data_IF_277563646842
#
_entry.id   IF_277563646842
#
_cell.length_a   1.000
_cell.length_b   1.000
_cell.length_c   1.000
_cell.angle_alpha   90.00
_cell.angle_beta   90.00
_cell.angle_gamma   90.00
#
_symmetry.space_group_name_H-M   'P 1'
#
loop_
_entity.id
_entity.type
_entity.pdbx_description
1 polymer ?
#
# COMPACT_ATOMS: atom_id res chain seq x y z
N UNK A 1 -8.75 -76.89 -89.45
CA UNK A 1 -9.63 -76.85 -87.82
C UNK A 1 -8.69 -76.58 -87.05
N UNK A 2 -7.72 -77.30 -86.41
CA UNK A 2 -6.48 -77.17 -85.24
C UNK A 2 -6.63 -75.43 -85.13
N UNK A 3 -6.24 -74.66 -85.93
CA UNK A 3 -6.00 -72.73 -86.04
C UNK A 3 -6.96 -72.37 -85.53
N UNK A 4 -8.11 -72.93 -85.66
CA UNK A 4 -9.08 -72.29 -85.14
C UNK A 4 -9.91 -72.06 -83.83
N UNK A 5 -9.48 -73.69 -83.07
CA UNK A 5 -9.35 -73.99 -81.89
C UNK A 5 -8.70 -73.25 -81.17
N UNK A 6 -7.29 -73.40 -81.56
CA UNK A 6 -5.90 -72.25 -80.73
C UNK A 6 -6.60 -70.77 -80.39
N UNK A 7 -7.17 -70.04 -82.04
CA UNK A 7 -7.26 -68.73 -81.92
C UNK A 7 -8.46 -68.40 -80.80
N UNK A 8 -9.71 -69.53 -80.65
CA UNK A 8 -10.55 -68.92 -80.32
C UNK A 8 -10.15 -69.58 -78.66
N UNK A 9 -9.65 -70.44 -78.20
CA UNK A 9 -8.68 -70.31 -76.63
C UNK A 9 -8.46 -68.57 -76.44
N UNK A 10 -7.25 -68.22 -77.31
CA UNK A 10 -6.34 -67.03 -77.01
C UNK A 10 -7.35 -65.86 -76.94
N UNK A 11 -8.53 -65.64 -78.00
CA UNK A 11 -9.77 -64.40 -78.04
C UNK A 11 -10.52 -64.45 -76.67
N UNK A 12 -10.45 -65.83 -76.09
CA UNK A 12 -11.81 -65.85 -75.04
C UNK A 12 -10.30 -65.47 -73.94
N UNK A 13 -8.96 -65.95 -73.39
CA UNK A 13 -8.38 -65.25 -72.26
C UNK A 13 -7.79 -63.94 -72.35
N UNK A 14 -7.93 -63.28 -73.65
CA UNK A 14 -7.89 -61.95 -73.83
C UNK A 14 -8.96 -61.10 -73.18
N UNK A 15 -10.20 -61.65 -74.05
CA UNK A 15 -11.87 -60.74 -73.33
C UNK A 15 -11.87 -60.82 -71.92
N UNK A 16 -11.68 -62.42 -71.10
CA UNK A 16 -11.59 -62.21 -69.54
C UNK A 16 -11.12 -61.60 -68.98
N UNK A 17 -9.32 -61.37 -69.13
CA UNK A 17 -8.61 -60.67 -68.55
C UNK A 17 -8.65 -59.30 -68.56
N UNK A 18 -9.19 -58.94 -69.84
CA UNK A 18 -9.51 -57.35 -70.05
C UNK A 18 -10.92 -57.01 -69.44
N UNK A 19 -12.12 -57.76 -69.51
CA UNK A 19 -13.36 -57.74 -68.91
C UNK A 19 -13.15 -57.93 -67.50
N UNK A 20 -12.23 -58.78 -66.93
CA UNK A 20 -12.57 -58.62 -65.34
C UNK A 20 -11.19 -57.50 -64.93
N UNK A 21 -10.26 -57.04 -65.37
CA UNK A 21 -9.60 -55.94 -64.96
C UNK A 21 -10.30 -54.70 -64.74
N UNK A 22 -10.88 -54.33 -66.09
CA UNK A 22 -11.62 -52.93 -66.47
C UNK A 22 -12.68 -52.52 -65.10
N UNK A 23 -13.64 -54.13 -65.16
CA UNK A 23 -14.59 -53.96 -64.31
C UNK A 23 -14.45 -53.78 -62.82
N UNK A 24 -13.37 -54.58 -62.49
CA UNK A 24 -13.12 -54.60 -61.06
C UNK A 24 -12.41 -53.26 -60.44
N UNK A 25 -11.36 -52.66 -61.45
CA UNK A 25 -10.45 -51.68 -60.67
C UNK A 25 -11.88 -50.26 -60.80
N UNK A 26 -12.47 -50.08 -62.05
CA UNK A 26 -13.90 -48.90 -61.97
C UNK A 26 -14.55 -49.27 -60.94
N UNK A 27 -15.16 -50.67 -60.50
CA UNK A 27 -16.45 -50.71 -59.70
C UNK A 27 -15.48 -50.43 -58.36
N UNK A 28 -14.44 -50.94 -57.89
CA UNK A 28 -13.56 -50.67 -57.00
C UNK A 28 -13.40 -48.97 -56.79
N UNK A 29 -13.05 -48.53 -57.53
CA UNK A 29 -12.46 -46.98 -57.42
C UNK A 29 -13.80 -46.15 -57.47
N UNK A 30 -14.78 -46.36 -57.97
CA UNK A 30 -15.83 -45.47 -58.21
C UNK A 30 -17.11 -45.61 -56.87
N UNK A 31 -16.93 -47.49 -56.42
CA UNK A 31 -17.68 -47.36 -55.15
C UNK A 31 -16.79 -46.46 -53.66
N UNK A 32 -15.74 -46.57 -53.82
CA UNK A 32 -14.89 -46.37 -52.84
C UNK A 32 -14.61 -44.99 -53.01
N UNK A 33 -14.47 -44.20 -53.82
CA UNK A 33 -15.02 -42.91 -53.93
C UNK A 33 -15.99 -41.74 -53.63
N UNK A 34 -17.16 -42.44 -54.27
CA UNK A 34 -18.25 -42.48 -53.85
C UNK A 34 -18.95 -42.40 -52.48
N UNK A 35 -18.80 -43.52 -51.98
CA UNK A 35 -19.47 -43.61 -50.19
C UNK A 35 -18.03 -42.73 -49.43
N UNK A 36 -16.56 -42.87 -49.67
CA UNK A 36 -16.03 -41.76 -49.04
C UNK A 36 -16.38 -40.44 -48.99
N UNK A 37 -17.06 -39.75 -50.12
CA UNK A 37 -17.30 -38.42 -50.30
C UNK A 37 -18.25 -38.24 -49.84
N UNK A 38 -19.07 -38.62 -50.19
CA UNK A 38 -20.31 -38.74 -49.11
C UNK A 38 -20.71 -39.02 -48.06
N UNK A 39 -20.43 -39.81 -47.55
CA UNK A 39 -20.37 -40.41 -45.90
C UNK A 39 -19.34 -39.01 -45.20
N UNK A 40 -18.29 -38.65 -45.84
CA UNK A 40 -17.56 -37.92 -44.74
C UNK A 40 -17.82 -36.25 -45.02
N UNK A 41 -18.73 -35.59 -45.92
CA UNK A 41 -19.13 -34.39 -46.58
C UNK A 41 -20.13 -34.41 -45.89
N UNK A 42 -21.38 -35.94 -45.93
CA UNK A 42 -22.60 -35.43 -45.40
C UNK A 42 -22.52 -35.91 -43.69
N UNK A 43 -21.73 -36.58 -43.01
CA UNK A 43 -21.89 -36.51 -41.74
C UNK A 43 -20.99 -35.59 -41.28
N UNK A 44 -19.93 -34.75 -41.63
CA UNK A 44 -19.84 -34.02 -40.76
C UNK A 44 -19.74 -32.91 -40.92
N UNK A 45 -20.51 -32.41 -42.27
CA UNK A 45 -20.72 -31.15 -42.46
C UNK A 45 -22.61 -31.12 -41.54
N UNK A 46 -23.11 -32.38 -41.57
CA UNK A 46 -24.35 -32.06 -41.26
C UNK A 46 -24.52 -31.75 -39.32
N UNK A 47 -22.84 -32.88 -39.13
CA UNK A 47 -23.12 -32.81 -37.36
C UNK A 47 -22.02 -31.56 -37.01
N UNK A 48 -21.40 -31.57 -37.61
CA UNK A 48 -20.47 -30.06 -37.44
C UNK A 48 -21.69 -28.81 -36.97
N UNK A 49 -22.33 -28.71 -38.46
CA UNK A 49 -22.83 -27.31 -38.57
C UNK A 49 -24.29 -27.37 -37.58
N UNK A 50 -24.67 -27.98 -37.49
CA UNK A 50 -25.97 -28.37 -36.57
C UNK A 50 -25.63 -28.35 -35.09
N UNK A 51 -24.90 -29.07 -34.55
CA UNK A 51 -24.16 -29.26 -33.54
C UNK A 51 -23.51 -27.57 -33.06
N UNK A 52 -22.54 -27.10 -34.01
CA UNK A 52 -21.94 -25.89 -33.83
C UNK A 52 -23.02 -25.18 -33.66
N UNK A 53 -23.57 -24.98 -34.84
CA UNK A 53 -24.75 -23.48 -35.02
C UNK A 53 -26.16 -23.66 -33.32
N UNK A 54 -26.41 -25.21 -33.17
CA UNK A 54 -27.28 -24.93 -31.93
C UNK A 54 -26.77 -24.23 -30.62
N UNK A 55 -25.75 -25.45 -30.44
CA UNK A 55 -25.16 -25.10 -29.12
C UNK A 55 -24.29 -23.71 -29.17
N UNK A 56 -23.55 -22.87 -29.74
CA UNK A 56 -23.66 -21.64 -29.79
C UNK A 56 -24.44 -20.99 -30.02
N UNK A 57 -26.06 -21.23 -30.28
CA UNK A 57 -26.82 -19.86 -30.53
C UNK A 57 -27.42 -19.90 -29.11
N UNK A 58 -27.79 -20.75 -28.90
CA UNK A 58 -28.21 -21.84 -27.62
C UNK A 58 -27.44 -20.98 -26.52
N UNK A 59 -26.14 -21.21 -26.37
CA UNK A 59 -25.12 -20.61 -25.44
C UNK A 59 -25.22 -18.71 -25.47
N UNK A 60 -25.20 -18.12 -26.43
CA UNK A 60 -25.11 -17.10 -27.03
C UNK A 60 -26.06 -16.20 -26.13
N UNK A 61 -27.40 -16.54 -26.56
CA UNK A 61 -28.59 -16.62 -26.68
C UNK A 61 -28.84 -16.15 -24.33
N UNK A 62 -28.27 -17.45 -24.29
CA UNK A 62 -28.23 -17.43 -22.36
C UNK A 62 -27.53 -16.01 -21.93
N UNK A 63 -26.65 -15.97 -22.43
CA UNK A 63 -25.55 -15.34 -22.12
C UNK A 63 -25.73 -13.34 -22.54
N UNK A 64 -26.55 -13.37 -23.21
CA UNK A 64 -27.62 -12.33 -23.63
C UNK A 64 -28.63 -12.01 -22.54
N UNK A 65 -29.61 -12.36 -22.06
CA UNK A 65 -30.56 -12.79 -21.39
C UNK A 65 -29.69 -12.19 -19.89
N UNK A 66 -28.00 -12.95 -19.72
CA UNK A 66 -27.49 -12.07 -18.16
C UNK A 66 -27.25 -10.83 -18.54
N UNK A 67 -26.38 -10.13 -19.31
CA UNK A 67 -26.69 -8.84 -20.14
C UNK A 67 -27.94 -8.09 -19.88
N UNK A 68 -28.77 -8.20 -20.30
CA UNK A 68 -30.13 -7.60 -20.38
C UNK A 68 -30.53 -7.56 -18.55
N UNK A 69 -30.33 -8.60 -18.36
CA UNK A 69 -31.15 -8.90 -16.91
C UNK A 69 -30.21 -7.76 -16.04
N UNK A 70 -28.76 -8.01 -16.33
CA UNK A 70 -27.65 -7.29 -15.66
C UNK A 70 -27.66 -6.16 -15.55
N UNK A 71 -28.07 -5.35 -17.02
CA UNK A 71 -28.01 -3.90 -17.46
C UNK A 71 -29.31 -3.51 -17.08
N UNK A 72 -30.59 -4.28 -17.29
CA UNK A 72 -32.11 -3.67 -16.50
C UNK A 72 -31.88 -3.43 -15.03
N UNK A 73 -31.54 -4.30 -14.47
CA UNK A 73 -31.23 -4.32 -13.21
C UNK A 73 -30.47 -3.21 -12.49
N UNK A 74 -29.31 -3.25 -13.27
CA UNK A 74 -28.11 -2.09 -12.47
C UNK A 74 -29.15 -0.60 -13.30
N UNK A 75 -29.28 -0.31 -14.42
CA UNK A 75 -29.83 0.96 -14.39
C UNK A 75 -31.46 1.56 -13.60
N UNK A 76 -32.16 0.25 -13.84
CA UNK A 76 -33.31 0.49 -13.00
C UNK A 76 -32.50 0.51 -11.07
N UNK A 77 -31.90 -0.66 -10.29
CA UNK A 77 -31.64 0.06 -9.28
C UNK A 77 -31.38 1.51 -8.85
N UNK A 78 -30.10 1.74 -9.39
CA UNK A 78 -29.57 2.57 -9.71
C UNK A 78 -30.33 3.76 -10.11
N UNK A 79 -30.86 4.01 -11.30
CA UNK A 79 -32.21 5.13 -11.71
C UNK A 79 -32.64 5.44 -10.36
N UNK A 80 -33.79 4.46 -9.74
CA UNK A 80 -34.35 4.05 -8.66
C UNK A 80 -33.85 4.78 -7.31
N UNK A 81 -32.63 4.04 -6.52
CA UNK A 81 -31.93 4.15 -5.70
C UNK A 81 -31.62 6.14 -6.16
N UNK A 82 -31.18 6.20 -7.16
CA UNK A 82 -30.55 7.58 -6.88
C UNK A 82 -31.60 8.11 -6.85
N UNK A 83 -32.62 8.50 -7.61
CA UNK A 83 -33.70 9.44 -7.62
C UNK A 83 -34.26 9.69 -6.39
N UNK A 84 -34.56 8.27 -5.73
CA UNK A 84 -35.19 8.48 -4.65
C UNK A 84 -34.70 9.48 -3.57
N UNK A 85 -32.98 8.60 -3.35
CA UNK A 85 -32.33 8.71 -2.38
C UNK A 85 -31.72 10.26 -2.14
N UNK A 86 -31.29 10.66 -3.51
CA UNK A 86 -31.16 12.41 -3.92
C UNK A 86 -32.70 12.80 -3.38
N UNK A 87 -33.29 12.47 -3.93
CA UNK A 87 -34.38 13.70 -3.71
C UNK A 87 -35.34 13.25 -2.57
N UNK A 88 -35.27 12.49 -1.61
CA UNK A 88 -35.48 12.20 0.05
C UNK A 88 -34.71 13.17 0.57
N UNK A 89 -33.09 12.74 0.44
CA UNK A 89 -32.38 13.11 1.32
C UNK A 89 -32.13 14.78 1.10
N UNK A 90 -31.97 15.06 -0.13
CA UNK A 90 -32.26 16.82 -0.14
C UNK A 90 -33.10 17.03 0.05
N UNK A 91 -34.52 17.12 -0.11
CA UNK A 91 -35.79 17.69 0.77
C UNK A 91 -35.52 17.72 2.31
N UNK A 92 -35.27 16.13 3.05
CA UNK A 92 -34.50 16.04 4.04
C UNK A 92 -33.81 17.14 4.73
N UNK A 93 -32.98 17.20 3.96
CA UNK A 93 -31.37 18.04 4.52
C UNK A 93 -32.16 19.51 4.51
N UNK A 94 -32.96 20.07 2.72
CA UNK A 94 -33.08 21.36 2.64
C UNK A 94 -34.35 21.77 3.98
N UNK A 95 -35.18 21.16 4.20
CA UNK A 95 -36.19 20.67 5.37
C UNK A 95 -35.48 21.26 7.01
N UNK A 96 -34.31 20.63 7.30
CA UNK A 96 -33.44 20.85 8.53
C UNK A 96 -33.16 22.57 8.46
N UNK A 97 -33.28 22.82 7.38
CA UNK A 97 -32.55 24.63 7.70
C UNK A 97 -31.06 24.26 8.32
N UNK A 98 -30.19 23.34 7.47
CA UNK A 98 -28.77 22.97 7.57
C UNK A 98 -28.30 24.30 6.85
N UNK A 99 -27.39 25.23 7.66
CA UNK A 99 -26.93 26.24 6.57
C UNK A 99 -25.85 25.56 6.31
N UNK A 100 -25.92 25.36 4.72
CA UNK A 100 -24.86 25.05 4.09
C UNK A 100 -23.40 25.51 4.11
N UNK A 101 -22.65 25.06 4.99
CA UNK A 101 -21.21 25.81 5.42
C UNK A 101 -20.16 25.60 3.91
N UNK A 102 -20.24 26.77 2.99
CA UNK A 102 -19.20 26.55 2.29
C UNK A 102 -18.00 26.79 2.81
N UNK A 103 -16.74 25.45 2.62
CA UNK A 103 -15.67 25.25 2.51
C UNK A 103 -15.04 26.46 1.32
N UNK A 104 -14.83 27.46 1.39
CA UNK A 104 -14.40 27.90 0.66
C UNK A 104 -12.84 27.64 0.27
N UNK A 105 -11.70 27.52 1.00
CA UNK A 105 -10.56 28.01 0.68
C UNK A 105 -9.42 27.21 -0.23
N UNK A 106 -9.81 25.92 -0.11
CA UNK A 106 -9.04 25.15 -1.14
C UNK A 106 -9.28 25.44 -2.47
N UNK A 107 -11.04 25.88 -2.60
CA UNK A 107 -10.99 26.34 -4.20
C UNK A 107 -10.60 27.34 -4.42
N UNK A 108 -9.85 28.56 -3.71
CA UNK A 108 -9.49 29.53 -3.90
C UNK A 108 -8.10 29.75 -4.20
N UNK A 109 -6.99 28.59 -3.66
CA UNK A 109 -5.78 28.40 -4.33
C UNK A 109 -6.09 28.01 -5.68
N UNK A 110 -6.59 27.82 -6.47
CA UNK A 110 -7.00 26.95 -7.32
C UNK A 110 -6.84 28.15 -8.30
N UNK A 111 -7.88 29.02 -7.83
CA UNK A 111 -8.13 30.43 -8.46
C UNK A 111 -6.99 31.48 -8.75
N UNK A 112 -6.08 31.38 -7.19
CA UNK A 112 -5.35 32.01 -7.74
C UNK A 112 -3.83 31.20 -8.58
N UNK A 113 -3.79 30.08 -8.46
CA UNK A 113 -2.91 30.05 -9.69
C UNK A 113 -3.33 29.79 -11.09
N UNK A 114 -4.80 30.03 -11.02
CA UNK A 114 -5.43 30.03 -12.30
C UNK A 114 -5.55 31.78 -12.88
N UNK A 115 -5.18 32.97 -11.87
CA UNK A 115 -5.14 34.34 -12.01
C UNK A 115 -3.47 34.15 -12.43
N UNK A 116 -2.43 33.71 -12.02
CA UNK A 116 -1.01 33.83 -12.14
C UNK A 116 -0.97 33.02 -13.94
N UNK A 117 -1.58 31.93 -13.93
CA UNK A 117 -1.39 31.79 -15.47
C UNK A 117 -2.23 32.62 -16.07
N UNK A 118 -2.99 32.80 -16.03
CA UNK A 118 -3.57 34.49 -17.12
C UNK A 118 -2.89 35.76 -17.03
N UNK A 119 -2.05 36.12 -16.01
CA UNK A 119 -1.30 37.13 -15.97
C UNK A 119 -0.19 36.51 -16.72
N UNK A 120 0.42 35.63 -16.48
CA UNK A 120 1.49 35.24 -17.64
C UNK A 120 1.23 35.21 -18.97
N UNK A 121 -0.04 34.38 -19.77
CA UNK A 121 -0.37 34.60 -20.49
C UNK A 121 -0.77 36.20 -21.24
N UNK A 122 -0.46 37.09 -20.17
CA UNK A 122 -0.78 38.32 -20.84
C UNK A 122 -2.24 39.12 -20.72
N UNK A 123 -2.52 38.57 -19.32
CA UNK A 123 -4.03 39.58 -19.32
C UNK A 123 -3.71 40.41 -18.17
N UNK A 124 -4.37 41.37 -18.32
CA UNK A 124 -4.83 42.62 -17.24
C UNK A 124 -5.26 42.57 -16.09
N UNK A 125 -4.69 42.42 -14.90
CA UNK A 125 -5.39 42.39 -13.88
C UNK A 125 -5.39 43.64 -12.79
N UNK A 126 -6.49 44.43 -12.10
CA UNK A 126 -6.18 45.42 -11.11
C UNK A 126 -5.18 44.65 -10.23
N UNK A 127 -3.98 45.30 -10.26
CA UNK A 127 -2.65 44.79 -9.38
C UNK A 127 -3.10 44.50 -8.06
N UNK A 128 -3.89 46.02 -7.77
CA UNK A 128 -4.23 46.25 -6.17
C UNK A 128 -5.36 45.10 -5.43
N UNK A 129 -6.07 44.53 -6.33
CA UNK A 129 -7.02 43.51 -5.62
C UNK A 129 -6.37 42.42 -5.70
N UNK A 130 -5.82 41.83 -7.26
CA UNK A 130 -5.25 40.68 -7.19
C UNK A 130 -4.19 40.49 -5.85
N UNK A 131 -2.97 41.42 -5.58
CA UNK A 131 -2.50 41.30 -4.39
C UNK A 131 -2.99 41.36 -2.73
N UNK A 132 -4.44 41.74 -2.85
CA UNK A 132 -4.97 41.61 -1.95
C UNK A 132 -5.62 40.51 -1.50
N UNK A 133 -6.17 39.91 -2.95
CA UNK A 133 -6.47 38.36 -2.86
C UNK A 133 -5.65 37.30 -2.67
N UNK A 134 -4.39 37.42 -3.10
CA UNK A 134 -3.46 36.53 -2.37
C UNK A 134 -2.55 36.77 -1.10
N UNK A 135 -2.97 37.92 -0.97
CA UNK A 135 -2.34 38.63 0.66
C UNK A 135 -3.53 37.69 1.52
N UNK A 136 -4.69 37.67 1.26
CA UNK A 136 -5.57 37.01 2.03
C UNK A 136 -5.14 35.27 1.54
N UNK A 137 -5.30 34.96 1.23
CA UNK A 137 -4.83 33.40 0.63
C UNK A 137 -3.38 32.94 1.75
N UNK A 138 -2.44 33.90 1.54
CA UNK A 138 -1.25 33.20 2.15
C UNK A 138 -1.52 33.39 3.67
N UNK A 139 -2.40 33.91 4.02
CA UNK A 139 -2.56 34.11 5.60
C UNK A 139 -3.65 33.89 6.33
N UNK A 140 -4.42 33.18 5.80
CA UNK A 140 -5.81 32.70 6.33
C UNK A 140 -6.34 31.64 5.65
N UNK A 141 -5.38 30.28 6.12
CA UNK A 141 -5.58 28.86 5.48
C UNK A 141 -7.05 28.08 5.44
N UNK A 142 -7.61 28.89 6.43
CA UNK A 142 -9.36 28.71 5.95
C UNK A 142 -10.16 29.89 6.71
N UNK A 143 -11.44 29.93 5.56
CA UNK A 143 -12.26 30.54 5.96
C UNK A 143 -13.84 29.91 5.81
N UNK A 144 -14.70 29.90 6.89
CA UNK A 144 -16.00 29.01 6.27
C UNK A 144 -16.86 30.20 6.64
N UNK A 145 -17.75 30.19 5.62
CA UNK A 145 -19.35 30.72 5.31
C UNK A 145 -20.47 30.11 6.32
N UNK A 146 -20.94 30.85 7.13
CA UNK A 146 -22.51 30.56 7.54
C UNK A 146 -23.40 30.78 7.76
N UNK A 147 -23.79 31.46 6.98
CA UNK A 147 -25.13 32.44 6.57
C UNK A 147 -24.38 33.70 6.31
N UNK A 148 -24.87 34.64 7.20
CA UNK A 148 -23.79 35.85 7.86
C UNK A 148 -23.08 35.99 8.32
N UNK A 149 -22.17 34.94 9.18
CA UNK A 149 -21.01 34.78 9.55
C UNK A 149 -19.89 33.98 8.91
N UNK A 150 -18.52 34.75 9.28
CA UNK A 150 -17.53 34.74 8.34
C UNK A 150 -16.73 33.77 9.86
N UNK A 151 -16.16 32.63 9.91
CA UNK A 151 -14.98 32.01 10.47
C UNK A 151 -13.68 32.42 9.97
N UNK A 152 -12.98 33.18 10.33
CA UNK A 152 -11.42 32.84 9.98
C UNK A 152 -10.27 32.49 10.58
N UNK A 153 -9.96 31.23 10.45
CA UNK A 153 -8.63 31.06 10.75
C UNK A 153 -7.52 31.35 10.32
N UNK A 154 -7.10 31.89 10.86
CA UNK A 154 -5.47 32.65 11.00
C UNK A 154 -4.56 31.48 10.97
N UNK A 155 -2.98 32.30 10.03
CA UNK A 155 -2.39 31.00 9.68
C UNK A 155 -1.35 30.64 10.70
N UNK A 156 -1.27 30.05 11.50
CA UNK A 156 -0.64 28.77 12.43
C UNK A 156 0.95 29.09 12.44
N UNK A 157 1.55 29.16 13.70
CA UNK A 157 2.95 29.10 13.25
C UNK A 157 3.43 27.17 13.50
N UNK A 158 3.80 27.13 12.62
CA UNK A 158 4.36 25.66 12.83
C UNK A 158 6.50 25.62 13.06
N UNK A 159 6.44 24.57 14.34
CA UNK A 159 7.52 24.01 14.29
C UNK A 159 8.08 22.68 13.97
N UNK A 160 8.95 22.49 13.07
CA UNK A 160 9.23 21.19 12.41
C UNK A 160 10.80 20.57 12.78
N UNK A 161 10.77 19.41 12.99
CA UNK A 161 12.42 18.49 13.39
C UNK A 161 12.03 17.21 12.24
N UNK A 162 12.63 16.81 11.49
CA UNK A 162 13.05 16.02 10.66
C UNK A 162 11.79 15.73 9.70
N UNK A 163 11.03 17.38 9.11
CA UNK A 163 9.55 17.13 8.40
C UNK A 163 8.81 15.98 9.86
N UNK A 164 8.72 16.14 10.48
CA UNK A 164 7.55 16.20 10.91
C UNK A 164 7.28 17.27 11.97
N UNK A 165 6.09 17.23 12.56
CA UNK A 165 6.05 18.75 13.44
C UNK A 165 6.37 18.05 14.94
N UNK A 166 7.17 18.67 15.46
CA UNK A 166 7.72 18.49 16.80
C UNK A 166 8.25 20.09 17.79
N UNK A 167 8.03 19.76 18.61
CA UNK A 167 8.47 20.92 19.84
C UNK A 167 8.63 20.28 21.25
N UNK A 168 9.96 20.71 21.85
CA UNK A 168 9.76 20.55 23.30
C UNK A 168 9.74 21.74 23.96
N UNK A 169 9.44 22.67 23.69
CA UNK A 169 9.59 24.27 24.54
C UNK A 169 8.48 24.50 24.29
N UNK A 170 7.54 24.43 22.88
CA UNK A 170 6.40 25.34 22.98
C UNK A 170 5.54 24.36 22.00
N UNK A 171 4.32 24.36 21.94
CA UNK A 171 3.41 24.08 21.16
C UNK A 171 4.02 23.95 19.76
N UNK A 172 3.60 22.83 18.80
CA UNK A 172 4.43 22.72 17.54
C UNK A 172 3.34 23.40 16.79
N UNK A 173 2.47 23.44 16.81
CA UNK A 173 1.26 24.55 16.07
C UNK A 173 0.90 25.30 16.76
N UNK A 174 0.93 26.97 16.36
CA UNK A 174 0.75 27.76 17.47
C UNK A 174 -0.48 28.91 17.03
N UNK A 175 -1.48 29.67 17.61
CA UNK A 175 -2.13 30.42 16.82
C UNK A 175 -1.94 32.14 17.68
N UNK A 176 -1.93 33.05 17.57
CA UNK A 176 -2.01 34.48 17.56
C UNK A 176 -2.55 34.89 19.15
N UNK A 177 -3.71 33.72 19.59
CA UNK A 177 -4.61 33.91 20.68
C UNK A 177 -4.04 32.90 21.53
N UNK A 178 -2.74 32.44 21.05
CA UNK A 178 -2.28 31.31 22.38
C UNK A 178 -2.40 30.53 22.36
N UNK A 179 -4.01 29.68 21.92
CA UNK A 179 -4.22 28.55 21.25
C UNK A 179 -3.06 27.42 20.57
N UNK A 180 -3.05 26.20 20.55
CA UNK A 180 -1.83 25.33 20.02
C UNK A 180 -2.22 23.52 20.29
N UNK A 181 -1.74 23.44 19.67
CA UNK A 181 -1.55 21.88 19.34
C UNK A 181 -0.19 21.50 19.53
N UNK A 182 0.11 20.45 20.31
CA UNK A 182 1.44 19.88 20.77
C UNK A 182 1.52 18.84 20.24
N UNK A 183 3.04 18.56 19.43
CA UNK A 183 3.46 17.19 18.99
C UNK A 183 4.87 17.29 19.13
N UNK A 184 5.09 15.89 19.16
CA UNK A 184 6.59 15.79 19.70
C UNK A 184 6.60 14.15 18.59
N UNK A 185 7.46 14.34 17.74
CA UNK A 185 8.12 13.35 16.30
C UNK A 185 6.27 12.74 15.61
N UNK A 186 5.89 14.34 15.07
CA UNK A 186 4.66 14.50 14.14
C UNK A 186 3.31 13.12 14.93
N UNK A 187 3.36 13.08 16.31
CA UNK A 187 2.53 12.01 17.11
C UNK A 187 1.63 13.49 17.86
N UNK A 188 0.79 13.40 17.77
CA UNK A 188 0.03 14.49 18.46
C UNK A 188 -0.42 14.05 20.19
N UNK A 189 -0.02 15.33 21.10
CA UNK A 189 -0.44 14.89 22.82
C UNK A 189 -1.40 15.93 23.18
N UNK A 190 -2.01 15.59 24.18
CA UNK A 190 -2.85 16.65 25.22
C UNK A 190 -1.78 17.53 26.06
N UNK A 191 -2.22 18.76 26.28
CA UNK A 191 -1.25 19.90 26.71
C UNK A 191 -0.48 19.18 28.12
N UNK A 192 -1.53 18.73 28.60
CA UNK A 192 -1.10 18.35 30.21
C UNK A 192 -0.15 17.22 30.39
N UNK A 193 -0.12 16.63 29.38
CA UNK A 193 0.32 15.02 29.26
C UNK A 193 1.66 15.53 28.49
N UNK A 194 1.86 16.35 27.51
CA UNK A 194 2.86 17.18 26.87
C UNK A 194 3.73 17.80 27.38
N UNK A 195 3.45 18.60 28.57
CA UNK A 195 3.98 18.99 29.33
C UNK A 195 4.80 18.44 30.64
N UNK A 196 3.99 17.63 31.00
CA UNK A 196 4.62 16.52 31.54
C UNK A 196 5.72 15.47 31.15
N UNK A 197 6.00 15.35 29.75
CA UNK A 197 6.43 14.39 29.39
C UNK A 197 7.82 15.41 29.21
N UNK A 198 7.78 16.50 28.80
CA UNK A 198 8.82 17.29 28.16
C UNK A 198 9.22 18.06 29.81
N UNK A 199 8.41 18.40 30.36
CA UNK A 199 9.35 18.66 31.52
C UNK A 199 9.66 17.14 32.93
N UNK A 200 9.92 16.17 32.25
CA UNK A 200 10.24 15.19 32.82
C UNK A 200 9.22 14.62 34.18
N UNK A 201 7.96 15.59 34.33
CA UNK A 201 7.48 15.16 35.83
C UNK A 201 6.50 13.86 35.97
N UNK A 202 6.20 13.54 34.74
CA UNK A 202 5.56 12.10 34.55
C UNK A 202 6.38 11.02 35.74
N UNK A 203 6.49 10.11 35.99
CA UNK A 203 7.22 9.08 36.65
C UNK A 203 6.94 7.75 35.68
N UNK A 204 8.63 7.58 35.47
CA UNK A 204 8.54 5.76 34.91
C UNK A 204 7.42 5.33 34.53
N UNK A 205 6.94 4.52 35.85
CA UNK A 205 6.31 3.83 35.46
C UNK A 205 4.64 4.47 34.59
N UNK A 206 4.04 5.21 35.32
CA UNK A 206 3.13 5.95 34.49
C UNK A 206 3.37 5.91 33.08
N UNK A 207 4.86 6.14 32.77
CA UNK A 207 4.57 6.69 30.94
C UNK A 207 4.61 5.28 30.35
N UNK A 208 4.75 4.38 30.93
CA UNK A 208 4.80 2.45 30.71
C UNK A 208 3.56 2.25 30.32
N UNK A 209 2.58 2.68 31.01
CA UNK A 209 1.15 2.68 31.37
C UNK A 209 0.19 2.93 30.16
N UNK A 210 1.19 4.21 29.31
CA UNK A 210 -0.06 4.95 28.24
C UNK A 210 -0.56 4.03 27.32
N UNK A 211 -1.80 4.15 26.94
CA UNK A 211 -2.74 3.05 26.09
C UNK A 211 -2.38 3.22 24.87
N UNK A 212 -1.95 4.54 24.29
CA UNK A 212 -1.83 4.51 22.60
C UNK A 212 -0.27 4.35 22.96
N UNK A 213 0.39 3.31 21.94
CA UNK A 213 1.61 3.07 21.61
C UNK A 213 2.65 3.64 21.03
N UNK A 214 2.02 4.83 19.84
CA UNK A 214 2.93 5.46 19.41
C UNK A 214 3.24 6.51 20.00
N UNK A 215 2.25 7.27 20.70
CA UNK A 215 2.92 8.50 22.07
C UNK A 215 3.75 7.62 23.33
N UNK A 216 3.77 6.60 23.22
CA UNK A 216 4.20 5.71 24.39
C UNK A 216 5.92 5.69 23.61
N UNK A 217 6.06 5.45 22.85
CA UNK A 217 7.43 5.57 22.10
C UNK A 217 8.07 6.29 22.16
N UNK A 218 7.32 7.61 21.33
CA UNK A 218 7.60 9.01 21.74
C UNK A 218 7.93 9.68 22.95
N UNK A 219 7.04 9.11 23.76
CA UNK A 219 7.18 9.71 25.24
C UNK A 219 8.16 9.48 26.06
N UNK A 220 8.71 7.94 25.91
CA UNK A 220 10.68 7.11 26.15
C UNK A 220 11.58 7.83 25.64
N UNK A 221 11.14 7.90 24.02
CA UNK A 221 12.65 8.90 23.31
C UNK A 221 12.96 9.66 24.36
N UNK A 222 11.81 10.91 24.53
CA UNK A 222 11.93 12.38 24.65
C UNK A 222 12.09 12.06 26.28
N UNK A 223 11.91 11.12 27.24
CA UNK A 223 11.88 11.31 28.91
C UNK A 223 13.24 10.49 28.86
N UNK A 224 14.13 10.18 27.62
CA UNK A 224 15.22 9.76 27.72
C UNK A 224 15.06 8.91 28.63
N UNK A 225 16.32 7.68 27.98
CA UNK A 225 16.44 5.88 28.11
C UNK A 225 17.44 5.93 30.23
N UNK A 226 18.59 7.25 30.17
CA UNK A 226 19.23 7.27 30.63
C UNK A 226 18.47 7.20 32.22
N UNK A 227 17.44 8.26 32.15
CA UNK A 227 16.43 8.67 33.49
C UNK A 227 15.68 7.80 34.04
N UNK A 228 15.09 7.21 32.34
CA UNK A 228 14.29 5.89 32.73
C UNK A 228 14.68 4.72 33.34
N UNK A 229 15.88 4.17 33.25
CA UNK A 229 16.68 3.23 33.88
C UNK A 229 17.11 4.01 35.26
N UNK A 230 17.14 4.64 35.91
CA UNK A 230 17.80 5.36 37.19
C UNK A 230 16.49 5.20 38.10
N UNK A 231 15.23 5.53 37.70
CA UNK A 231 13.90 5.31 37.87
C UNK A 231 13.45 3.94 38.40
N UNK A 232 13.45 2.99 37.02
CA UNK A 232 13.11 1.50 37.34
C UNK A 232 14.32 0.37 37.60
N UNK A 233 15.38 0.98 37.93
CA UNK A 233 16.31 0.12 38.45
C UNK A 233 16.35 -1.09 37.57
N UNK A 234 16.95 -1.56 36.58
CA UNK A 234 17.31 -2.84 35.88
C UNK A 234 17.63 -3.43 36.75
N UNK A 235 18.11 -4.88 36.38
CA UNK A 235 18.28 -6.46 36.62
C UNK A 235 19.32 -6.04 35.55
N UNK A 236 20.70 -6.44 35.91
CA UNK A 236 22.13 -6.84 35.15
C UNK A 236 22.44 -8.02 34.89
N UNK A 237 22.23 -8.21 32.97
CA UNK A 237 21.99 -9.51 32.90
C UNK A 237 23.44 -10.24 32.74
N UNK A 238 24.21 -9.46 32.35
CA UNK A 238 25.84 -9.86 31.66
C UNK A 238 26.72 -8.47 32.09
N UNK A 239 27.97 -8.54 32.65
CA UNK A 239 28.77 -7.66 32.72
C UNK A 239 30.23 -7.88 31.90
N UNK A 240 30.77 -7.17 31.25
CA UNK A 240 31.74 -7.29 30.52
C UNK A 240 33.08 -6.01 30.48
N UNK A 241 34.52 -6.26 30.90
CA UNK A 241 35.11 -5.22 30.59
C UNK A 241 36.09 -5.88 29.25
N UNK A 242 36.18 -4.84 28.34
CA UNK A 242 36.81 -5.21 27.03
C UNK A 242 37.63 -4.01 26.58
N UNK A 243 38.38 -4.82 26.12
CA UNK A 243 39.69 -3.90 25.66
C UNK A 243 39.33 -3.53 24.29
N UNK A 244 39.18 -1.90 23.89
CA UNK A 244 39.08 -1.46 22.69
C UNK A 244 40.45 -0.23 22.64
N UNK A 245 40.78 0.12 21.84
CA UNK A 245 42.14 0.88 21.56
C UNK A 245 43.21 0.69 22.71
N UNK A 246 43.55 -0.57 23.56
CA UNK A 246 44.66 -0.60 24.50
C UNK A 246 43.23 -0.24 26.06
N UNK A 247 42.54 0.47 25.84
CA UNK A 247 41.71 1.04 27.13
C UNK A 247 40.84 0.24 27.47
N UNK A 248 40.64 -0.67 29.16
CA UNK A 248 39.58 -1.34 29.42
C UNK A 248 38.13 -0.63 29.73
N UNK A 249 37.29 -1.03 28.79
CA UNK A 249 35.81 -0.51 28.56
C UNK A 249 34.84 -1.30 29.42
N UNK A 250 33.92 -0.68 30.71
CA UNK A 250 33.26 -1.41 30.73
C UNK A 250 31.49 -1.27 30.02
N UNK A 251 31.19 -2.57 30.13
CA UNK A 251 29.85 -2.64 29.21
C UNK A 251 28.54 -3.71 29.69
N UNK A 252 27.25 -3.46 29.67
CA UNK A 252 26.80 -3.99 30.70
C UNK A 252 25.00 -4.26 30.09
N UNK A 253 25.03 -5.63 30.07
CA UNK A 253 23.47 -5.60 29.68
C UNK A 253 22.73 -5.82 31.11
N UNK A 254 21.21 -4.33 30.41
CA UNK A 254 20.69 -3.92 31.31
C UNK A 254 19.20 -4.54 30.58
N UNK A 255 18.38 -5.14 31.96
CA UNK A 255 17.03 -5.51 31.54
C UNK A 255 16.07 -5.10 32.74
N UNK A 256 14.69 -4.22 32.41
CA UNK A 256 14.09 -4.06 32.70
C UNK A 256 13.05 -4.85 32.55
N UNK A 257 11.63 -5.33 33.21
CA UNK A 257 10.73 -5.81 33.08
C UNK A 257 9.46 -5.00 34.02
N UNK A 258 8.60 -4.34 33.73
CA UNK A 258 7.45 -3.96 34.59
C UNK A 258 6.20 -3.56 34.10
N UNK A 259 5.42 -4.01 34.63
CA UNK A 259 4.14 -4.59 33.95
C UNK A 259 3.79 -4.97 32.62
N UNK A 260 4.60 -5.99 31.81
CA UNK A 260 4.78 -6.48 30.92
C UNK A 260 5.58 -6.00 30.09
N UNK A 261 5.71 -4.67 29.94
CA UNK A 261 6.93 -3.84 29.29
C UNK A 261 8.14 -4.31 30.12
N UNK A 262 9.08 -5.17 28.45
CA UNK A 262 10.46 -4.96 28.53
C UNK A 262 11.23 -4.33 27.62
N UNK A 263 11.93 -3.96 28.67
CA UNK A 263 12.75 -2.59 28.24
C UNK A 263 14.84 -3.62 28.11
N UNK A 264 15.22 -3.97 27.10
CA UNK A 264 16.72 -4.58 26.98
C UNK A 264 17.44 -3.16 26.45
N UNK A 265 18.38 -3.26 27.63
CA UNK A 265 19.61 -2.15 26.67
C UNK A 265 20.86 -2.86 27.08
N UNK A 266 21.78 -1.83 26.00
CA UNK A 266 23.42 -2.60 26.28
C UNK A 266 23.64 -1.09 26.38
N UNK A 267 23.95 -0.97 27.74
CA UNK A 267 24.89 -0.05 28.04
C UNK A 267 26.55 -0.02 28.71
N UNK A 268 27.56 1.04 27.36
CA UNK A 268 28.59 0.88 27.20
C UNK A 268 29.51 2.13 27.48
N UNK A 269 30.78 2.11 27.69
CA UNK A 269 31.20 3.49 27.46
C UNK A 269 32.02 4.02 26.12
N UNK A 270 31.60 5.30 25.65
CA UNK A 270 32.10 5.69 24.13
C UNK A 270 34.35 5.61 24.35
N UNK A 271 34.66 4.90 23.69
CA UNK A 271 36.37 5.39 23.45
C UNK A 271 37.03 6.13 23.45
N UNK A 272 35.74 7.10 22.16
CA UNK A 272 36.14 8.08 21.79
C UNK A 272 36.31 9.48 22.75
N UNK A 273 35.20 10.09 23.46
CA UNK A 273 34.69 11.03 24.49
C UNK A 273 35.05 10.40 26.16
N UNK A 274 34.51 9.01 26.27
CA UNK A 274 34.69 8.79 27.90
C UNK A 274 33.19 8.94 28.24
N UNK A 275 32.51 9.22 27.59
CA UNK A 275 30.87 9.12 27.74
C UNK A 275 30.35 7.83 27.88
N UNK A 276 28.99 7.32 28.77
CA UNK A 276 28.71 6.38 29.01
C UNK A 276 27.56 6.46 27.81
N UNK A 277 27.53 5.33 26.80
CA UNK A 277 26.55 5.53 26.45
C UNK A 277 25.27 4.15 26.59
N UNK A 278 23.96 4.31 25.89
CA UNK A 278 22.82 3.80 26.00
C UNK A 278 22.28 3.06 24.36
N UNK A 279 21.92 1.64 24.31
CA UNK A 279 21.78 1.15 23.18
C UNK A 279 20.43 0.14 23.50
N UNK A 280 19.51 0.36 23.05
CA UNK A 280 18.36 -0.26 22.69
C UNK A 280 18.30 -1.84 22.28
N UNK A 281 18.20 -2.68 22.60
CA UNK A 281 18.48 -3.62 22.09
C UNK A 281 16.74 -4.98 22.24
N UNK A 282 17.22 -5.95 20.98
CA UNK A 282 16.32 -6.35 21.01
C UNK A 282 15.87 -7.59 22.00
N UNK A 283 14.58 -8.04 22.72
CA UNK A 283 14.69 -8.52 24.12
C UNK A 283 14.06 -10.06 23.49
N UNK A 284 13.47 -10.05 22.68
CA UNK A 284 12.97 -11.16 22.11
C UNK A 284 14.24 -12.32 21.65
N UNK A 285 15.09 -11.62 21.59
CA UNK A 285 16.77 -12.38 20.83
C UNK A 285 17.29 -12.87 22.43
N UNK A 286 17.33 -14.19 22.83
CA UNK A 286 18.10 -14.93 23.92
C UNK A 286 19.74 -14.78 23.61
N UNK A 287 20.42 -14.19 22.46
CA UNK A 287 21.78 -13.70 22.36
C UNK A 287 22.42 -12.43 23.03
N UNK A 288 20.91 -11.51 22.90
CA UNK A 288 21.15 -10.27 23.52
C UNK A 288 21.32 -9.79 24.82
N UNK A 289 20.93 -11.35 25.22
CA UNK A 289 21.06 -11.52 26.75
C UNK A 289 22.73 -11.53 27.13
N UNK A 290 23.22 -11.74 26.59
CA UNK A 290 25.04 -11.49 26.60
C UNK A 290 25.57 -10.02 25.92
N UNK A 291 26.39 -9.37 26.23
CA UNK A 291 27.55 -7.65 26.10
C UNK A 291 27.36 -8.47 24.70
N UNK A 292 28.31 -9.50 24.63
CA UNK A 292 29.00 -9.86 23.09
C UNK A 292 27.59 -9.44 21.82
N UNK A 293 26.29 -10.89 22.15
CA UNK A 293 25.30 -10.42 21.37
C UNK A 293 24.74 -9.37 21.24
N UNK A 294 24.20 -8.61 22.21
CA UNK A 294 23.88 -7.14 22.40
C UNK A 294 24.61 -6.01 21.39
N UNK A 295 25.99 -6.37 22.03
CA UNK A 295 27.21 -5.39 20.66
C UNK A 295 26.70 -5.94 19.23
N UNK A 296 26.67 -7.11 19.01
CA UNK A 296 26.61 -7.72 17.75
C UNK A 296 25.29 -6.99 17.22
N UNK A 297 24.54 -7.00 17.81
CA UNK A 297 22.89 -6.35 17.08
C UNK A 297 22.91 -4.97 17.23
N UNK A 298 23.19 -4.29 18.10
CA UNK A 298 23.53 -2.93 17.92
C UNK A 298 24.49 -2.46 16.89
N UNK A 299 25.36 -3.26 16.04
CA UNK A 299 26.17 -2.84 15.21
C UNK A 299 25.61 -3.64 14.09
N UNK A 300 24.23 -3.92 13.43
CA UNK A 300 23.95 -4.76 12.43
C UNK A 300 23.56 -4.30 11.72
N UNK A 301 23.14 -2.71 11.64
CA UNK A 301 22.69 -1.43 10.99
C UNK A 301 23.85 -0.88 10.06
N UNK A 302 25.16 -1.23 11.00
CA UNK A 302 26.44 -0.81 10.16
C UNK A 302 26.81 -1.81 9.36
N UNK A 303 26.84 -3.23 9.48
CA UNK A 303 27.22 -4.40 8.85
C UNK A 303 26.40 -4.36 7.73
N UNK A 304 25.15 -3.97 7.50
CA UNK A 304 24.41 -3.73 6.10
C UNK A 304 24.78 -2.41 5.49
N UNK A 305 25.55 -1.62 5.93
CA UNK A 305 25.76 -0.33 5.40
C UNK A 305 26.95 -0.73 4.21
N UNK A 306 27.73 -1.29 5.23
CA UNK A 306 29.51 -1.95 4.65
C UNK A 306 29.21 -3.47 4.30
N UNK A 307 28.88 -3.90 3.12
CA UNK A 307 29.23 -4.86 2.32
C UNK A 307 29.41 -6.25 3.08
N UNK A 308 29.15 -6.89 3.84
CA UNK A 308 29.50 -8.00 4.63
C UNK A 308 30.09 -9.42 4.11
N UNK A 309 31.16 -8.78 3.25
CA UNK A 309 32.85 -9.64 3.04
C UNK A 309 33.60 -10.22 3.85
N UNK A 310 34.01 -9.09 4.52
CA UNK A 310 35.21 -8.55 4.96
C UNK A 310 35.58 -9.17 6.99
N UNK A 311 34.57 -9.71 7.39
CA UNK A 311 34.75 -10.20 8.67
C UNK A 311 33.97 -11.58 8.93
N UNK A 312 35.20 -12.42 8.49
CA UNK A 312 35.66 -13.78 9.43
C UNK A 312 36.07 -13.63 10.97
N UNK A 313 35.01 -13.69 11.61
CA UNK A 313 35.48 -14.18 12.77
C UNK A 313 36.04 -14.82 13.30
N UNK A 314 37.72 -15.45 13.24
CA UNK A 314 38.92 -16.19 13.70
C UNK A 314 38.05 -16.79 14.78
N UNK A 315 37.74 -18.34 13.92
CA UNK A 315 37.94 -19.15 15.48
C UNK A 315 38.81 -20.14 15.28
N UNK A 316 39.56 -19.84 15.82
CA UNK A 316 41.11 -20.68 15.71
C UNK A 316 41.70 -20.36 17.33
N UNK A 317 41.92 -21.52 17.96
CA UNK A 317 42.90 -21.79 19.40
C UNK A 317 42.44 -21.90 20.42
#
# INVERSE_FOLDING_TARGET
LYSQLYSQLHLYSQLHSQLHSHSYSQLHSQLRSQLRSQLYSQLYSHLHSQLYSQLHSQLSSQLQLYSQLHSQLRSQLRSQLRSQLDSQLRSQLDSQNIKWNNYSFYYLYDWAGYYDFAKMMGVEFNEDKLKQFNDILLNIPIIVFVGNILFICEKPKCEWENNLLHSIVKPAVNWADGTGIFFLEGIKFEKDLWEKIVNKTIPAKELLTLPNQDQKVVALKTYGWKRLLDELKPKILDEQNIIINGELLNHQVLEVNQDGWIGRFLKFTDPADKDEGLLRVSHLEDSTKTVSGARAYGFKPLLQVVGAQDFEFGSEG
#
